data_IF_142051966321
#
_entry.id   IF_142051966321
#
_cell.length_a   1.000
_cell.length_b   1.000
_cell.length_c   1.000
_cell.angle_alpha   90.00
_cell.angle_beta   90.00
_cell.angle_gamma   90.00
#
_symmetry.space_group_name_H-M   'P 1'
#
loop_
_entity.id
_entity.type
_entity.pdbx_description
1 polymer ?
#
# COMPACT_ATOMS: atom_id res chain seq x y z
N UNK A 1 -16.48 -18.51 -4.82
CA UNK A 1 -17.41 -18.28 -3.84
C UNK A 1 -18.20 -17.28 -4.69
N UNK A 2 -19.78 -17.42 -4.84
CA UNK A 2 -20.53 -16.27 -5.19
C UNK A 2 -21.32 -15.86 -4.10
N UNK A 3 -20.85 -14.05 -4.05
CA UNK A 3 -21.50 -13.51 -3.17
C UNK A 3 -23.39 -13.42 -2.93
N UNK A 4 -24.24 -13.48 -4.00
CA UNK A 4 -25.14 -13.67 -3.34
C UNK A 4 -26.12 -12.65 -2.93
N UNK A 5 -25.24 -11.48 -3.51
CA UNK A 5 -25.67 -9.72 -3.53
C UNK A 5 -25.96 -9.60 -4.80
N UNK A 6 -26.99 -8.58 -5.12
CA UNK A 6 -27.21 -7.40 -6.36
C UNK A 6 -26.61 -6.52 -6.33
N UNK A 7 -25.66 -6.45 -7.17
CA UNK A 7 -24.72 -5.31 -7.59
C UNK A 7 -25.32 -4.37 -8.60
N UNK A 8 -26.11 -3.38 -8.03
CA UNK A 8 -26.28 -2.48 -9.56
C UNK A 8 -25.08 -2.04 -10.53
N UNK A 9 -24.92 -2.31 -11.39
CA UNK A 9 -23.00 -2.22 -12.08
C UNK A 9 -23.69 -1.39 -13.15
N UNK A 10 -22.55 -0.25 -14.15
CA UNK A 10 -23.10 -0.14 -15.14
C UNK A 10 -22.59 -0.85 -15.61
N UNK A 11 -23.41 -0.84 -17.21
CA UNK A 11 -23.21 -2.12 -18.20
C UNK A 11 -21.64 -1.83 -18.58
N UNK A 12 -21.61 -0.18 -18.79
CA UNK A 12 -20.09 0.06 -19.38
C UNK A 12 -18.33 -0.78 -18.57
N UNK A 13 -19.03 -0.28 -17.26
CA UNK A 13 -18.34 -1.18 -16.22
C UNK A 13 -17.73 -2.86 -16.78
N UNK A 14 -19.20 -3.14 -16.90
CA UNK A 14 -18.98 -5.01 -17.25
C UNK A 14 -17.89 -4.87 -18.70
N UNK A 15 -18.41 -4.39 -19.91
CA UNK A 15 -17.70 -4.18 -20.93
C UNK A 15 -16.60 -3.54 -20.71
N UNK A 16 -16.20 -2.96 -20.06
CA UNK A 16 -14.60 -2.24 -19.88
C UNK A 16 -13.95 -3.86 -19.27
N UNK A 17 -14.09 -3.86 -18.39
CA UNK A 17 -13.89 -5.57 -17.86
C UNK A 17 -13.24 -6.43 -18.61
N UNK A 18 -14.98 -7.07 -19.32
CA UNK A 18 -14.21 -8.29 -20.83
C UNK A 18 -13.58 -7.87 -21.49
N UNK A 19 -13.34 -6.16 -21.63
CA UNK A 19 -12.27 -6.23 -22.90
C UNK A 19 -10.82 -6.01 -22.35
N UNK A 20 -10.73 -6.25 -21.07
CA UNK A 20 -9.36 -6.63 -20.24
C UNK A 20 -8.63 -4.89 -19.47
N UNK A 21 -9.48 -3.69 -19.55
CA UNK A 21 -9.37 -2.77 -19.12
C UNK A 21 -8.94 -3.06 -17.60
N UNK A 22 -8.02 -2.53 -16.85
CA UNK A 22 -7.58 -2.09 -15.57
C UNK A 22 -8.32 -2.14 -14.38
N UNK A 23 -8.44 -3.26 -13.88
CA UNK A 23 -9.43 -3.35 -12.31
C UNK A 23 -9.15 -2.00 -11.51
N UNK A 24 -10.00 -1.52 -10.54
CA UNK A 24 -9.82 -0.96 -9.49
C UNK A 24 -8.77 -1.26 -8.81
N UNK A 25 -8.14 -2.89 -8.52
CA UNK A 25 -7.31 -2.94 -7.82
C UNK A 25 -6.12 -2.83 -8.29
N UNK A 26 -5.54 -3.02 -9.67
CA UNK A 26 -4.89 -2.53 -11.00
C UNK A 26 -4.10 -1.14 -11.04
N UNK A 27 -5.51 -0.30 -10.69
CA UNK A 27 -5.32 0.97 -11.04
C UNK A 27 -4.83 1.41 -9.41
N UNK A 28 -4.97 0.65 -8.20
CA UNK A 28 -4.74 1.50 -7.11
C UNK A 28 -3.43 1.00 -6.46
N UNK A 29 -2.56 -0.21 -7.49
CA UNK A 29 -1.49 -0.76 -7.58
C UNK A 29 -0.44 0.11 -8.06
N UNK A 30 -0.68 0.75 -9.15
CA UNK A 30 -0.23 1.22 -9.89
C UNK A 30 0.43 2.51 -9.12
N UNK A 31 -0.65 3.14 -8.33
CA UNK A 31 -0.66 4.42 -7.70
C UNK A 31 0.01 4.17 -6.15
N UNK A 32 0.40 2.94 -6.04
CA UNK A 32 0.91 2.97 -4.49
C UNK A 32 2.19 3.32 -4.55
N UNK A 33 2.70 3.95 -3.56
CA UNK A 33 3.73 4.47 -3.05
C UNK A 33 5.10 3.62 -3.39
N UNK A 34 4.92 2.61 -2.38
CA UNK A 34 6.05 1.17 -2.75
C UNK A 34 6.03 0.00 -3.76
N UNK A 35 6.88 0.25 -4.42
CA UNK A 35 6.92 -1.21 -5.02
C UNK A 35 6.61 -3.03 -4.14
N UNK A 36 6.50 -4.24 -4.70
CA UNK A 36 6.01 -4.78 -3.74
C UNK A 36 7.44 -5.81 -3.22
N UNK A 37 8.22 -4.99 -3.78
CA UNK A 37 9.69 -5.35 -2.19
C UNK A 37 9.83 -4.25 -1.85
N UNK A 38 9.86 -3.54 -1.99
CA UNK A 38 9.75 -2.48 -0.39
C UNK A 38 8.58 -3.22 0.38
N UNK A 39 7.25 -3.14 -0.29
CA UNK A 39 6.47 -3.53 0.93
C UNK A 39 6.99 -4.76 1.95
N UNK A 40 8.00 -5.64 1.01
CA UNK A 40 8.42 -6.59 1.57
C UNK A 40 9.45 -6.55 2.91
N UNK A 41 10.27 -5.49 2.43
CA UNK A 41 11.42 -5.11 3.85
C UNK A 41 10.73 -4.10 4.57
N UNK A 42 9.92 -3.43 4.15
CA UNK A 42 9.04 -2.75 5.30
C UNK A 42 7.98 -3.32 6.69
N UNK A 43 7.83 -4.78 5.45
CA UNK A 43 6.81 -5.84 6.46
C UNK A 43 7.63 -6.40 6.98
N UNK A 44 9.40 -7.11 6.94
CA UNK A 44 10.00 -7.69 7.88
C UNK A 44 10.99 -6.66 8.71
N UNK A 45 10.72 -5.06 8.46
CA UNK A 45 11.44 -4.39 9.93
C UNK A 45 10.55 -4.25 10.74
N UNK A 46 8.96 -4.67 10.32
CA UNK A 46 8.28 -4.45 11.46
C UNK A 46 8.34 -5.32 12.93
N UNK A 47 7.66 -6.42 11.63
CA UNK A 47 7.86 -7.53 12.60
C UNK A 47 9.63 -7.65 13.23
N UNK A 48 11.16 -7.95 12.84
CA UNK A 48 11.86 -7.57 13.59
C UNK A 48 11.62 -6.26 14.87
N UNK A 49 11.34 -5.53 14.63
CA UNK A 49 10.99 -4.41 15.95
C UNK A 49 10.11 -4.83 17.03
N UNK A 50 9.12 -5.33 16.69
CA UNK A 50 8.14 -6.53 17.46
C UNK A 50 9.04 -7.60 18.03
N UNK A 51 9.70 -8.29 17.48
CA UNK A 51 10.54 -9.60 17.96
C UNK A 51 11.73 -9.24 18.81
N UNK A 52 11.91 -7.74 18.61
CA UNK A 52 12.79 -6.94 19.68
C UNK A 52 11.96 -6.33 20.77
N UNK A 53 10.89 -6.21 20.90
CA UNK A 53 9.99 -5.51 21.95
C UNK A 53 10.34 -4.47 21.58
N UNK A 54 10.33 -3.71 20.52
CA UNK A 54 10.23 -2.39 20.65
C UNK A 54 8.77 -1.85 19.74
N UNK A 55 8.10 -0.76 20.45
CA UNK A 55 7.00 -0.46 20.10
C UNK A 55 7.05 -0.24 18.51
N UNK A 56 6.07 -0.63 17.48
CA UNK A 56 6.13 0.01 16.50
C UNK A 56 5.43 1.67 16.59
N UNK A 57 6.72 2.49 16.01
CA UNK A 57 6.63 4.05 16.10
C UNK A 57 5.35 4.28 14.88
N UNK A 58 4.55 5.17 14.44
CA UNK A 58 4.22 5.63 13.09
C UNK A 58 5.05 6.52 12.82
N UNK A 59 5.88 7.36 13.47
CA UNK A 59 6.49 8.37 13.25
C UNK A 59 8.19 7.52 12.60
N UNK A 60 8.28 6.55 13.31
CA UNK A 60 9.67 5.99 12.60
C UNK A 60 9.41 4.98 11.27
N UNK A 61 8.01 4.62 11.38
CA UNK A 61 7.98 3.90 9.71
C UNK A 61 7.57 4.67 8.58
N UNK A 62 7.21 6.24 9.16
CA UNK A 62 7.19 6.97 8.20
C UNK A 62 8.58 7.12 7.80
N UNK A 63 9.47 7.88 8.62
CA UNK A 63 11.24 8.28 8.43
C UNK A 63 11.53 7.28 7.45
N UNK A 64 11.82 5.74 8.05
CA UNK A 64 12.28 4.43 7.28
C UNK A 64 11.68 4.65 5.79
N UNK A 65 9.92 4.64 5.18
CA UNK A 65 9.93 4.48 4.35
C UNK A 65 10.01 6.09 3.40
N UNK A 66 9.89 7.18 4.52
CA UNK A 66 10.19 8.73 3.39
C UNK A 66 11.76 8.66 2.82
N UNK A 67 13.06 7.37 3.72
CA UNK A 67 13.84 7.20 3.37
C UNK A 67 14.45 6.43 1.81
N UNK A 68 13.58 5.63 2.07
CA UNK A 68 13.31 4.59 1.03
C UNK A 68 13.17 5.14 -0.35
N UNK A 69 12.00 5.26 0.08
CA UNK A 69 11.35 6.96 -1.04
C UNK A 69 12.39 7.47 -2.04
N UNK A 70 12.88 8.58 -1.36
CA UNK A 70 14.20 9.39 -1.44
C UNK A 70 15.27 9.00 -1.94
N UNK A 71 15.28 7.89 -1.12
CA UNK A 71 16.95 7.05 -1.94
C UNK A 71 16.22 6.53 -3.66
N UNK A 72 15.03 6.00 -3.82
CA UNK A 72 14.40 5.46 -5.13
C UNK A 72 13.94 6.66 -6.26
N UNK A 73 13.30 8.08 -5.69
CA UNK A 73 12.44 8.95 -6.05
C UNK A 73 13.30 9.71 -6.40
N UNK A 74 14.20 10.27 -5.36
CA UNK A 74 15.06 11.59 -5.21
C UNK A 74 14.53 12.98 -5.39
N UNK A 75 14.18 13.48 -6.36
CA UNK A 75 13.71 14.90 -6.52
C UNK A 75 12.15 14.67 -6.83
N UNK A 76 11.59 13.51 -7.11
CA UNK A 76 10.53 13.34 -8.02
C UNK A 76 9.93 12.96 -6.36
N UNK A 77 10.15 12.70 -5.35
CA UNK A 77 9.74 12.43 -4.10
C UNK A 77 9.23 13.88 -3.30
N UNK A 78 7.99 13.81 -2.94
CA UNK A 78 7.61 14.86 -2.94
C UNK A 78 7.52 15.59 -1.77
N UNK A 79 7.96 17.29 -1.28
CA UNK A 79 8.61 17.62 -0.35
C UNK A 79 7.71 17.31 1.23
N UNK A 80 6.64 16.88 1.17
CA UNK A 80 5.92 16.45 2.30
C UNK A 80 5.51 15.18 2.65
N UNK A 81 6.28 14.52 1.95
CA UNK A 81 6.34 12.64 2.31
C UNK A 81 5.26 11.99 1.99
N UNK A 82 4.75 10.62 2.59
CA UNK A 82 4.16 9.72 2.28
C UNK A 82 2.65 9.99 2.39
N UNK A 83 2.51 11.02 3.50
CA UNK A 83 1.47 11.93 4.42
C UNK A 83 0.97 10.81 5.57
N UNK A 84 0.46 12.05 6.14
CA UNK A 84 0.30 11.43 8.10
C UNK A 84 -0.78 10.23 7.99
N UNK A 85 -1.59 9.85 7.18
CA UNK A 85 -2.56 8.52 7.30
C UNK A 85 -1.66 7.50 6.33
N UNK A 86 -0.84 7.61 6.15
CA UNK A 86 -0.43 6.49 5.16
C UNK A 86 0.03 5.18 6.06
N UNK A 87 0.72 5.63 6.90
CA UNK A 87 1.24 4.70 7.42
C UNK A 87 -0.29 3.68 8.69
N UNK A 88 -1.23 4.82 8.80
CA UNK A 88 -2.39 3.66 9.06
C UNK A 88 -2.75 2.46 8.21
N UNK A 89 -3.33 2.88 7.40
CA UNK A 89 -3.73 2.18 5.70
C UNK A 89 -2.44 0.98 5.40
N UNK A 90 -1.26 1.73 5.61
CA UNK A 90 -0.32 0.67 5.57
C UNK A 90 -0.79 -0.76 6.59
N UNK A 91 -0.98 -0.28 7.74
CA UNK A 91 -0.71 -1.28 8.74
C UNK A 91 -2.03 -1.85 8.43
N UNK A 92 -3.36 -1.49 8.51
CA UNK A 92 -4.63 -1.87 8.16
C UNK A 92 -4.17 -3.14 6.76
N UNK A 93 -3.78 -2.70 5.81
CA UNK A 93 -3.57 -3.23 4.42
C UNK A 93 -2.40 -4.72 4.56
N UNK A 94 -1.49 -4.79 5.57
CA UNK A 94 -0.86 -5.99 5.72
C UNK A 94 -0.93 -6.39 7.95
N UNK A 95 -1.80 -5.89 8.22
CA UNK A 95 -1.92 -6.61 9.34
C UNK A 95 -1.47 -7.94 9.36
N UNK A 96 -2.16 -8.68 8.85
CA UNK A 96 -2.14 -10.03 8.60
C UNK A 96 -1.19 -10.52 8.80
N UNK A 97 0.09 -9.74 8.24
CA UNK A 97 1.04 -10.42 8.00
C UNK A 97 2.28 -9.79 8.76
N UNK A 98 1.51 -8.80 9.84
CA UNK A 98 2.32 -8.55 11.09
C UNK A 98 2.05 -9.14 12.34
#
# INVERSE_FOLDING_TARGET
QETGKEIKLNHATVINHAKGKNTRAQNNAQKAWLTSEEVEVIVMYIIKLGNHGFPLSHRRLKEHVDEILGARLGDHFPIGSVGKKWTHHFLEKYLDRI
#
